data_IF_965164812651
#
_entry.id   IF_965164812651
#
_cell.length_a   1.000
_cell.length_b   1.000
_cell.length_c   1.000
_cell.angle_alpha   90.00
_cell.angle_beta   90.00
_cell.angle_gamma   90.00
#
_symmetry.space_group_name_H-M   'P 1'
#
loop_
_entity.id
_entity.type
_entity.pdbx_description
1 polymer ?
#
# COMPACT_ATOMS: atom_id res chain seq x y z
N UNK A 1 9.52 17.13 -8.20
CA UNK A 1 8.52 16.69 -6.96
C UNK A 1 6.76 17.18 -6.98
N UNK A 2 6.34 16.17 -7.25
CA UNK A 2 4.92 16.15 -7.85
C UNK A 2 4.52 15.73 -6.48
N UNK A 3 3.45 15.94 -6.18
CA UNK A 3 2.57 15.86 -5.10
C UNK A 3 1.08 15.17 -5.53
N UNK A 4 0.43 14.25 -5.16
CA UNK A 4 -0.75 13.77 -5.08
C UNK A 4 -1.34 13.67 -3.27
N UNK A 5 -2.01 14.34 -3.81
CA UNK A 5 -3.27 14.00 -1.84
C UNK A 5 -4.11 13.25 -2.37
N UNK A 6 -4.70 12.44 -1.79
CA UNK A 6 -5.86 11.68 -1.50
C UNK A 6 -6.49 11.91 -0.70
N UNK A 7 -7.63 11.68 -0.47
CA UNK A 7 -8.83 11.66 0.77
C UNK A 7 -8.54 10.84 1.28
N UNK A 8 -8.50 11.57 2.92
CA UNK A 8 -7.95 10.97 3.97
C UNK A 8 -6.30 10.95 4.49
N UNK A 9 -5.86 11.57 3.67
CA UNK A 9 -3.87 12.01 4.47
C UNK A 9 -3.36 11.93 4.21
N UNK A 10 -3.52 10.87 2.77
CA UNK A 10 -2.29 10.04 2.31
C UNK A 10 -1.35 10.86 1.37
N UNK A 11 -0.24 10.98 1.41
CA UNK A 11 0.98 11.83 0.68
C UNK A 11 1.88 10.41 0.00
N UNK A 12 1.64 10.43 -1.41
CA UNK A 12 2.32 9.87 -1.85
C UNK A 12 3.42 11.01 -3.12
N UNK A 13 4.86 11.32 -2.55
CA UNK A 13 5.80 11.89 -3.17
C UNK A 13 6.66 11.28 -3.84
N UNK A 14 7.11 11.50 -5.20
CA UNK A 14 7.98 10.59 -5.63
C UNK A 14 8.82 11.71 -6.69
N UNK A 15 10.13 11.39 -7.15
CA UNK A 15 11.14 11.78 -7.67
C UNK A 15 10.95 11.84 -9.61
N UNK A 16 11.13 12.34 -10.27
CA UNK A 16 10.32 13.14 -11.88
C UNK A 16 10.97 11.57 -12.61
N UNK A 17 11.94 10.59 -12.13
CA UNK A 17 12.33 9.98 -12.73
C UNK A 17 11.61 8.55 -12.09
N UNK A 18 10.61 8.55 -11.24
CA UNK A 18 9.66 7.45 -10.95
C UNK A 18 8.21 8.15 -11.42
N UNK A 19 7.80 6.86 -12.40
CA UNK A 19 6.46 7.02 -12.59
C UNK A 19 5.75 6.62 -11.26
N UNK A 20 4.62 6.98 -11.32
CA UNK A 20 3.40 6.23 -10.28
C UNK A 20 2.02 6.09 -11.42
N UNK A 21 1.25 5.51 -10.99
CA UNK A 21 0.11 5.23 -11.13
C UNK A 21 -0.92 4.61 -10.13
N UNK A 22 -2.04 5.39 -9.92
CA UNK A 22 -2.78 4.84 -8.81
C UNK A 22 -3.63 3.70 -9.38
N UNK A 23 -4.42 2.47 -9.11
CA UNK A 23 -4.55 1.69 -9.43
C UNK A 23 -6.05 1.24 -8.68
N UNK A 24 -5.51 1.93 -7.30
CA UNK A 24 -7.04 1.50 -6.63
C UNK A 24 -6.52 2.35 -5.16
N UNK A 25 -8.14 3.19 -4.56
CA UNK A 25 -7.70 3.81 -3.28
C UNK A 25 -8.80 2.93 -2.61
N UNK A 26 -8.46 2.58 -1.44
CA UNK A 26 -9.14 2.03 -0.29
C UNK A 26 -9.19 2.83 1.06
N UNK A 27 -10.07 2.55 1.77
CA UNK A 27 -10.10 3.46 3.57
C UNK A 27 -8.91 3.05 4.32
N UNK A 28 -8.07 1.59 3.73
CA UNK A 28 -7.10 1.23 4.60
C UNK A 28 -5.37 1.01 4.09
N UNK A 29 -5.62 1.48 2.49
CA UNK A 29 -4.60 1.22 1.63
C UNK A 29 -4.68 1.86 0.35
N UNK A 30 -3.67 2.01 -0.49
CA UNK A 30 -3.23 2.25 -1.81
C UNK A 30 -2.32 1.72 -2.94
N UNK A 31 -3.16 1.37 -3.50
CA UNK A 31 -2.69 0.10 -4.51
C UNK A 31 -1.92 1.17 -6.10
N UNK A 32 -0.74 0.72 -6.36
CA UNK A 32 -0.07 1.80 -7.42
C UNK A 32 0.30 0.49 -7.93
N UNK A 33 0.86 0.84 -9.46
CA UNK A 33 2.01 0.72 -10.06
C UNK A 33 2.79 1.63 -10.08
N UNK A 34 4.53 1.36 -9.93
CA UNK A 34 5.42 2.17 -9.66
C UNK A 34 6.44 1.79 -10.81
N UNK A 35 7.60 2.33 -11.64
CA UNK A 35 8.29 1.97 -12.72
C UNK A 35 9.48 2.98 -12.29
N UNK A 36 10.20 3.13 -12.40
CA UNK A 36 11.43 3.71 -12.70
C UNK A 36 12.11 3.84 -14.37
N UNK A 37 12.20 5.04 -14.55
CA UNK A 37 12.16 5.30 -15.71
C UNK A 37 13.66 4.75 -16.63
N UNK A 38 14.57 5.12 -16.24
CA UNK A 38 15.95 4.94 -16.24
C UNK A 38 16.50 3.37 -15.92
N UNK A 39 15.62 2.41 -15.12
CA UNK A 39 16.16 1.35 -14.26
C UNK A 39 15.40 0.32 -15.41
N UNK A 40 14.70 0.74 -16.42
CA UNK A 40 13.73 -0.18 -16.47
C UNK A 40 12.80 -1.35 -15.86
N UNK A 41 12.78 -1.10 -14.92
CA UNK A 41 11.83 -1.45 -13.65
C UNK A 41 10.52 -1.36 -13.31
N UNK A 42 9.71 -2.32 -13.50
CA UNK A 42 8.01 -1.96 -13.36
C UNK A 42 7.79 -2.99 -11.88
N UNK A 43 7.02 -2.65 -10.93
CA UNK A 43 6.27 -3.19 -9.90
C UNK A 43 5.03 -2.74 -9.24
N UNK A 44 4.26 -3.52 -8.76
CA UNK A 44 3.10 -3.32 -7.86
C UNK A 44 3.49 -2.93 -6.62
N UNK A 45 2.74 -2.01 -6.27
CA UNK A 45 2.95 -1.52 -4.66
C UNK A 45 1.53 -0.89 -4.00
N UNK A 46 1.34 -1.54 -2.81
CA UNK A 46 0.37 -1.22 -1.76
C UNK A 46 0.85 -0.80 -0.75
N UNK A 47 0.50 0.28 0.02
CA UNK A 47 1.26 1.14 1.29
C UNK A 47 -0.50 1.19 2.11
N UNK A 48 0.29 0.57 2.80
CA UNK A 48 -1.28 0.04 3.84
C UNK A 48 -1.40 0.96 5.01
N UNK A 49 -2.33 1.33 5.35
CA UNK A 49 -2.51 1.90 6.81
C UNK A 49 -3.49 1.50 7.14
N UNK A 50 -3.89 0.32 7.99
CA UNK A 50 -4.70 -0.48 8.56
C UNK A 50 -5.28 0.04 10.20
N UNK A 51 -6.69 -0.16 9.95
CA UNK A 51 -7.65 0.02 10.57
C UNK A 51 -7.23 -0.65 12.20
N UNK A 52 -7.42 -0.06 13.82
CA UNK A 52 -6.88 -0.66 14.94
C UNK A 52 -8.29 -1.59 15.21
N UNK A 53 -9.53 -1.64 14.08
CA UNK A 53 -10.76 -3.25 14.53
C UNK A 53 -10.17 -3.77 13.39
N UNK A 54 -10.32 -5.44 14.38
CA UNK A 54 -10.10 -6.53 13.65
C UNK A 54 -10.88 -6.36 12.76
N UNK A 55 -12.22 -6.17 13.07
CA UNK A 55 -12.90 -6.56 11.42
C UNK A 55 -12.79 -5.87 10.23
N UNK A 56 -12.51 -4.61 10.38
CA UNK A 56 -12.07 -3.90 8.98
C UNK A 56 -10.65 -4.41 8.72
N UNK A 57 -9.93 -4.56 9.51
CA UNK A 57 -8.68 -5.81 9.12
C UNK A 57 -8.63 -6.88 8.63
N UNK A 58 -10.04 -7.50 8.58
CA UNK A 58 -10.45 -8.70 8.09
C UNK A 58 -10.68 -8.57 6.65
N UNK A 59 -11.09 -6.72 6.49
CA UNK A 59 -11.71 -6.25 4.90
C UNK A 59 -10.86 -6.31 4.34
N UNK A 60 -9.23 -5.53 4.75
CA UNK A 60 -7.84 -5.39 4.20
C UNK A 60 -7.39 -6.55 3.72
N UNK A 61 -7.18 -7.82 4.49
CA UNK A 61 -6.79 -9.18 4.20
C UNK A 61 -7.64 -9.88 2.93
N UNK A 62 -8.90 -9.38 3.12
CA UNK A 62 -9.39 -9.78 1.51
C UNK A 62 -9.39 -8.87 0.68
N UNK A 63 -9.07 -8.21 0.95
CA UNK A 63 -9.17 -7.26 -0.50
C UNK A 63 -7.35 -7.57 -1.00
N UNK A 64 -6.38 -7.88 0.33
CA UNK A 64 -5.25 -7.86 -0.55
C UNK A 64 -5.11 -9.47 -1.07
N UNK A 65 -6.02 -10.51 -0.82
CA UNK A 65 -6.39 -11.46 -1.26
C UNK A 65 -6.71 -11.62 -2.52
N UNK A 66 -8.16 -10.37 -2.84
CA UNK A 66 -8.08 -10.25 -4.15
C UNK A 66 -7.67 -9.70 -5.37
N UNK A 67 -6.82 -8.92 -4.85
CA UNK A 67 -5.55 -8.37 -5.55
C UNK A 67 -4.22 -9.26 -6.34
N UNK A 68 -3.75 -10.39 -5.14
CA UNK A 68 -3.02 -11.01 -5.28
C UNK A 68 -3.35 -12.04 -6.55
N UNK A 69 -4.66 -12.16 -6.51
CA UNK A 69 -4.84 -13.43 -7.81
C UNK A 69 -5.43 -12.36 -9.17
N UNK A 70 -4.77 -10.64 -9.48
CA UNK A 70 -4.59 -10.57 -10.59
C UNK A 70 -3.24 -9.77 -10.87
N UNK A 71 -2.09 -9.81 -9.64
CA UNK A 71 -1.21 -9.39 -9.59
C UNK A 71 -0.09 -10.18 -10.75
N UNK A 72 0.39 -9.37 -11.71
CA UNK A 72 1.06 -10.52 -12.61
C UNK A 72 2.47 -9.82 -12.82
N UNK A 73 2.60 -9.14 -11.52
CA UNK A 73 4.29 -8.02 -12.03
C UNK A 73 4.61 -8.66 -10.43
N UNK A 74 5.87 -8.40 -10.21
CA UNK A 74 6.92 -8.38 -8.49
C UNK A 74 5.51 -7.18 -7.93
N UNK A 75 5.41 -7.88 -6.72
CA UNK A 75 4.45 -6.90 -5.81
C UNK A 75 4.99 -6.30 -4.39
N UNK A 76 5.42 -5.49 -4.25
CA UNK A 76 5.54 -4.85 -3.12
C UNK A 76 3.97 -4.90 -1.84
N UNK A 77 4.13 -4.76 -0.74
CA UNK A 77 3.35 -4.36 0.25
C UNK A 77 3.87 -3.94 1.53
N UNK A 78 3.77 -2.33 1.60
CA UNK A 78 4.39 -1.80 3.03
C UNK A 78 3.65 -1.27 3.60
N UNK A 79 4.04 -0.88 4.73
CA UNK A 79 3.15 0.15 5.74
C UNK A 79 2.30 -0.24 7.05
N UNK A 80 2.08 0.59 7.83
CA UNK A 80 1.66 -0.42 9.47
C UNK A 80 0.14 -1.04 8.81
N UNK A 81 0.68 -2.44 9.29
CA UNK A 81 -0.74 -2.94 9.28
C UNK A 81 -1.27 -3.30 10.91
N UNK A 82 -0.76 -2.29 11.84
CA UNK A 82 -1.77 -2.49 13.47
C UNK A 82 -1.51 -4.07 13.50
N UNK A 83 -0.63 -5.17 13.29
CA UNK A 83 -0.76 -6.08 13.81
C UNK A 83 0.35 -6.41 14.75
N UNK A 84 -0.64 -6.58 16.24
CA UNK A 84 0.15 -6.84 17.44
C UNK A 84 1.40 -8.23 16.89
N UNK A 85 2.38 -8.23 16.58
CA UNK A 85 2.97 -9.24 15.84
C UNK A 85 3.59 -10.49 17.43
N UNK A 86 3.85 -10.09 18.41
CA UNK A 86 3.93 -11.03 19.72
C UNK A 86 2.82 -10.30 20.66
N UNK A 87 2.66 -11.32 21.81
CA UNK A 87 2.33 -10.67 23.27
C UNK A 87 3.00 -10.34 23.51
N UNK A 88 4.06 -9.89 23.32
CA UNK A 88 5.29 -9.23 24.25
C UNK A 88 4.75 -7.37 24.11
N UNK A 89 3.98 -7.20 22.85
CA UNK A 89 3.87 -5.36 22.53
C UNK A 89 3.42 -5.17 23.37
N UNK A 90 2.39 -5.87 24.46
CA UNK A 90 1.92 -4.61 25.74
C UNK A 90 2.64 -4.77 26.89
N UNK A 91 3.79 -3.88 27.00
CA UNK A 91 4.13 -3.17 28.19
C UNK A 91 4.39 -1.57 28.02
N UNK A 92 3.60 -0.93 28.22
CA UNK A 92 2.85 0.68 28.54
C UNK A 92 2.48 0.67 29.88
#
# INVERSE_FOLDING_TARGET
VEAFGLTRGFWILWNDDIGVEILNVHSQFIYMRIWVIHMHISFLCTIVHASRHCSSRAQLWDKLSEISTVAQEPWLIAGDFIAILSGDEQKG
#
